data_IF_491409915740
#
_entry.id   IF_491409915740
#
_cell.length_a   1.000
_cell.length_b   1.000
_cell.length_c   1.000
_cell.angle_alpha   90.00
_cell.angle_beta   90.00
_cell.angle_gamma   90.00
#
_symmetry.space_group_name_H-M   'P 1'
#
loop_
_entity.id
_entity.type
_entity.pdbx_description
1 polymer ?
2 polymer ?
3 non-polymer ?
4 water ?
#
# COMPACT_ATOMS: atom_id res chain seq x y z
N UNK A 1 -11.78 -12.58 -1.27
CA UNK A 1 -11.64 -11.66 -0.11
C UNK A 1 -12.97 -10.95 0.17
N UNK A 2 -13.50 -11.17 1.37
CA UNK A 2 -14.78 -10.60 1.76
C UNK A 2 -14.66 -9.59 2.90
N UNK A 3 -13.43 -9.45 3.38
CA UNK A 3 -13.10 -8.63 4.55
C UNK A 3 -13.09 -9.45 5.83
N UNK A 4 -13.86 -10.54 5.86
CA UNK A 4 -13.94 -11.33 7.08
C UNK A 4 -13.18 -12.65 6.99
N UNK A 5 -12.74 -13.15 8.14
CA UNK A 5 -11.93 -14.36 8.20
C UNK A 5 -12.47 -15.27 9.29
N UNK A 6 -12.11 -16.56 9.25
CA UNK A 6 -12.63 -17.48 10.26
C UNK A 6 -11.83 -17.46 11.56
N UNK A 7 -11.30 -16.29 11.88
CA UNK A 7 -10.59 -16.08 13.12
C UNK A 7 -10.77 -14.61 13.48
N UNK A 8 -10.42 -14.27 14.71
CA UNK A 8 -10.69 -12.96 15.29
C UNK A 8 -9.60 -11.96 14.92
N UNK A 9 -9.94 -11.07 14.00
CA UNK A 9 -9.04 -10.05 13.49
C UNK A 9 -8.69 -9.01 14.57
N UNK A 10 -9.66 -8.72 15.42
CA UNK A 10 -9.43 -7.71 16.46
C UNK A 10 -8.43 -8.18 17.51
N UNK A 11 -8.44 -9.48 17.80
CA UNK A 11 -7.48 -10.08 18.70
C UNK A 11 -6.08 -10.07 18.06
N UNK A 12 -6.03 -10.36 16.76
CA UNK A 12 -4.79 -10.44 16.02
C UNK A 12 -4.13 -9.06 15.86
N UNK A 13 -4.95 -8.09 15.49
CA UNK A 13 -4.53 -6.71 15.22
C UNK A 13 -5.23 -5.75 16.20
N UNK A 14 -4.62 -5.48 17.36
CA UNK A 14 -5.28 -4.56 18.29
C UNK A 14 -5.36 -3.11 17.81
N UNK A 15 -4.42 -2.69 16.98
CA UNK A 15 -4.40 -1.30 16.53
C UNK A 15 -5.20 -1.15 15.22
N UNK A 16 -5.70 0.06 15.00
CA UNK A 16 -6.50 0.35 13.81
C UNK A 16 -5.72 0.10 12.51
N UNK A 17 -4.47 0.54 12.49
CA UNK A 17 -3.56 0.29 11.38
C UNK A 17 -2.34 -0.43 11.93
N UNK A 18 -2.07 -1.59 11.34
CA UNK A 18 -0.97 -2.46 11.72
C UNK A 18 0.10 -2.41 10.62
N UNK A 19 1.35 -2.26 11.03
CA UNK A 19 2.46 -2.13 10.10
C UNK A 19 3.34 -3.38 10.22
N UNK A 20 3.55 -4.03 9.08
CA UNK A 20 4.29 -5.29 9.03
C UNK A 20 5.40 -5.23 7.99
N UNK A 21 6.49 -5.93 8.26
CA UNK A 21 7.61 -6.01 7.33
C UNK A 21 7.86 -7.49 6.99
N UNK A 22 9.04 -7.78 6.43
CA UNK A 22 9.34 -9.12 5.91
C UNK A 22 9.22 -10.22 6.97
N UNK A 23 9.34 -9.86 8.24
CA UNK A 23 9.29 -10.83 9.32
C UNK A 23 7.86 -11.20 9.72
N UNK A 24 6.90 -10.40 9.27
CA UNK A 24 5.48 -10.65 9.54
C UNK A 24 5.26 -11.07 11.00
N UNK A 25 5.69 -10.19 11.91
CA UNK A 25 5.58 -10.45 13.34
C UNK A 25 4.18 -10.16 13.87
N UNK A 26 3.55 -11.16 14.47
CA UNK A 26 2.25 -10.85 15.09
C UNK A 26 2.40 -9.80 16.20
N UNK A 27 1.49 -8.82 16.27
CA UNK A 27 1.50 -7.92 17.43
C UNK A 27 1.42 -8.70 18.74
N UNK A 28 2.14 -8.26 19.77
CA UNK A 28 2.12 -8.93 21.06
C UNK A 28 1.98 -7.92 22.18
N UNK A 39 -4.04 -21.63 15.70
CA UNK A 39 -3.30 -21.06 16.82
C UNK A 39 -1.96 -20.48 16.36
N UNK A 40 -1.69 -20.52 15.06
CA UNK A 40 -0.52 -19.84 14.53
C UNK A 40 -0.94 -18.45 14.04
N UNK A 41 -0.67 -17.45 14.85
CA UNK A 41 -1.03 -16.09 14.53
C UNK A 41 -0.30 -15.61 13.28
N UNK A 42 0.92 -16.07 13.06
CA UNK A 42 1.64 -15.64 11.88
C UNK A 42 0.94 -16.14 10.62
N UNK A 43 0.40 -17.35 10.65
CA UNK A 43 -0.30 -17.88 9.49
C UNK A 43 -1.59 -17.08 9.22
N UNK A 44 -2.24 -16.62 10.28
CA UNK A 44 -3.38 -15.74 10.12
C UNK A 44 -2.99 -14.46 9.35
N UNK A 45 -1.87 -13.86 9.73
CA UNK A 45 -1.37 -12.68 9.03
C UNK A 45 -1.04 -13.01 7.57
N UNK A 46 -0.39 -14.14 7.35
CA UNK A 46 -0.02 -14.54 5.98
C UNK A 46 -1.25 -14.74 5.12
N UNK A 47 -2.29 -15.35 5.68
CA UNK A 47 -3.52 -15.55 4.95
C UNK A 47 -4.19 -14.21 4.57
N UNK A 48 -4.20 -13.27 5.51
CA UNK A 48 -4.78 -11.95 5.25
C UNK A 48 -4.03 -11.28 4.09
N UNK A 49 -2.70 -11.33 4.13
CA UNK A 49 -1.91 -10.71 3.05
C UNK A 49 -2.16 -11.41 1.70
N UNK A 50 -2.21 -12.73 1.71
CA UNK A 50 -2.48 -13.48 0.48
C UNK A 50 -3.82 -13.06 -0.13
N UNK A 51 -4.86 -13.02 0.69
CA UNK A 51 -6.18 -12.67 0.19
C UNK A 51 -6.27 -11.21 -0.28
N UNK A 52 -5.65 -10.32 0.46
CA UNK A 52 -5.60 -8.91 0.08
C UNK A 52 -4.90 -8.75 -1.25
N UNK A 53 -3.77 -9.45 -1.44
CA UNK A 53 -3.05 -9.33 -2.69
C UNK A 53 -3.84 -9.84 -3.88
N UNK A 54 -4.55 -10.94 -3.70
CA UNK A 54 -5.36 -11.47 -4.79
C UNK A 54 -6.50 -10.51 -5.15
N UNK A 55 -7.12 -9.92 -4.13
CA UNK A 55 -8.21 -8.96 -4.36
C UNK A 55 -7.71 -7.71 -5.08
N UNK A 56 -6.56 -7.20 -4.68
CA UNK A 56 -5.99 -6.01 -5.31
C UNK A 56 -5.68 -6.28 -6.77
N UNK A 57 -5.11 -7.44 -7.06
CA UNK A 57 -4.77 -7.78 -8.43
C UNK A 57 -6.02 -7.78 -9.30
N UNK A 58 -7.09 -8.40 -8.79
CA UNK A 58 -8.33 -8.45 -9.55
C UNK A 58 -8.87 -7.05 -9.81
N UNK A 59 -8.80 -6.19 -8.80
CA UNK A 59 -9.29 -4.82 -8.92
C UNK A 59 -8.53 -4.01 -9.97
N UNK A 60 -7.27 -4.35 -10.21
CA UNK A 60 -6.41 -3.59 -11.12
C UNK A 60 -6.21 -4.28 -12.46
N UNK A 61 -6.99 -5.31 -12.71
CA UNK A 61 -6.88 -6.04 -13.97
C UNK A 61 -5.50 -6.67 -14.16
N UNK A 62 -4.93 -7.20 -13.08
CA UNK A 62 -3.68 -7.93 -13.17
C UNK A 62 -3.99 -9.43 -13.18
N UNK A 63 -3.15 -10.21 -13.86
CA UNK A 63 -3.40 -11.63 -14.03
C UNK A 63 -2.88 -12.46 -12.87
N UNK A 64 -2.05 -11.84 -12.02
CA UNK A 64 -1.56 -12.49 -10.81
C UNK A 64 -1.25 -11.46 -9.74
N UNK A 65 -1.22 -11.89 -8.47
CA UNK A 65 -0.92 -10.94 -7.38
C UNK A 65 0.51 -10.42 -7.37
N UNK A 66 0.69 -9.17 -6.96
CA UNK A 66 2.03 -8.60 -6.73
C UNK A 66 2.31 -8.48 -5.23
N UNK A 67 1.30 -8.74 -4.41
CA UNK A 67 1.44 -8.79 -2.96
C UNK A 67 1.02 -10.17 -2.47
N UNK A 68 1.85 -10.76 -1.64
CA UNK A 68 1.56 -12.05 -1.03
C UNK A 68 2.43 -12.23 0.19
N UNK A 69 2.11 -13.20 1.02
CA UNK A 69 2.94 -13.45 2.18
C UNK A 69 4.37 -13.82 1.75
N UNK A 70 4.50 -14.71 0.78
CA UNK A 70 5.83 -15.14 0.37
C UNK A 70 6.62 -13.99 -0.25
N UNK A 71 5.96 -13.11 -0.99
CA UNK A 71 6.65 -11.95 -1.55
C UNK A 71 7.07 -10.97 -0.43
N UNK A 72 6.27 -10.85 0.62
CA UNK A 72 6.64 -9.99 1.74
C UNK A 72 7.92 -10.54 2.37
N UNK A 73 8.00 -11.86 2.49
CA UNK A 73 9.11 -12.47 3.20
C UNK A 73 10.42 -12.38 2.43
N UNK A 74 10.33 -12.24 1.11
CA UNK A 74 11.52 -12.21 0.27
C UNK A 74 11.94 -10.83 -0.24
N UNK A 75 11.26 -9.79 0.22
CA UNK A 75 11.55 -8.42 -0.18
C UNK A 75 11.72 -7.51 1.02
N UNK A 76 12.03 -6.24 0.77
CA UNK A 76 12.11 -5.23 1.81
C UNK A 76 10.98 -4.24 1.61
N UNK A 77 9.76 -4.74 1.70
CA UNK A 77 8.58 -3.94 1.61
C UNK A 77 7.92 -3.86 2.98
N UNK A 78 7.06 -2.87 3.14
CA UNK A 78 6.34 -2.63 4.38
C UNK A 78 4.89 -2.50 4.00
N UNK A 79 4.04 -3.23 4.73
CA UNK A 79 2.62 -3.20 4.50
C UNK A 79 1.88 -2.62 5.71
N UNK A 80 0.94 -1.73 5.42
CA UNK A 80 0.07 -1.09 6.40
C UNK A 80 -1.32 -1.64 6.16
N UNK A 81 -1.88 -2.28 7.18
CA UNK A 81 -3.19 -2.92 7.07
C UNK A 81 -4.21 -2.24 7.95
N UNK A 82 -5.29 -1.77 7.34
CA UNK A 82 -6.38 -1.10 8.04
C UNK A 82 -7.48 -2.10 8.35
N UNK A 83 -7.76 -2.28 9.64
CA UNK A 83 -8.89 -3.11 10.07
C UNK A 83 -10.15 -2.24 10.18
N UNK A 84 -11.30 -2.90 10.22
CA UNK A 84 -12.58 -2.21 10.33
C UNK A 84 -12.82 -1.83 11.80
N UNK A 85 -13.05 -0.55 12.08
CA UNK A 85 -13.20 -0.08 13.45
C UNK A 85 -14.65 -0.11 13.89
N UNK A 86 -15.53 -0.62 13.03
CA UNK A 86 -16.93 -0.80 13.39
C UNK A 86 -17.10 -2.23 13.86
N UNK A 87 -18.25 -2.49 14.47
CA UNK A 87 -18.60 -3.84 14.88
C UNK A 87 -19.26 -4.52 13.68
N UNK A 88 -18.88 -5.77 13.44
CA UNK A 88 -19.50 -6.55 12.36
C UNK A 88 -20.42 -7.59 12.97
N UNK A 89 -21.48 -7.97 12.24
CA UNK A 89 -22.46 -8.92 12.80
C UNK A 89 -21.84 -10.26 13.22
N UNK A 90 -20.88 -10.76 12.45
CA UNK A 90 -20.26 -12.06 12.75
C UNK A 90 -19.31 -11.98 13.94
N UNK A 91 -18.97 -10.76 14.34
CA UNK A 91 -18.33 -10.51 15.62
C UNK A 91 -16.87 -10.90 15.74
N UNK A 92 -16.18 -11.02 14.60
CA UNK A 92 -14.76 -11.41 14.63
C UNK A 92 -13.89 -10.38 13.89
N UNK A 93 -14.41 -9.17 13.74
CA UNK A 93 -13.67 -8.11 13.07
C UNK A 93 -13.59 -8.30 11.57
N UNK A 94 -12.90 -7.39 10.90
CA UNK A 94 -12.76 -7.47 9.45
C UNK A 94 -11.60 -6.60 9.03
N UNK A 95 -11.13 -6.84 7.81
CA UNK A 95 -10.03 -6.06 7.22
C UNK A 95 -10.59 -5.21 6.08
N UNK A 96 -10.26 -3.93 6.08
CA UNK A 96 -10.68 -3.01 5.02
C UNK A 96 -9.75 -2.98 3.82
N UNK A 97 -8.45 -2.89 4.05
CA UNK A 97 -7.52 -2.79 2.95
C UNK A 97 -6.11 -2.56 3.44
N UNK A 98 -5.25 -2.14 2.51
CA UNK A 98 -3.82 -2.03 2.79
C UNK A 98 -3.13 -1.12 1.80
N UNK A 99 -1.94 -0.68 2.20
CA UNK A 99 -1.01 -0.03 1.30
C UNK A 99 0.37 -0.65 1.55
N UNK A 100 1.10 -0.92 0.47
CA UNK A 100 2.43 -1.52 0.53
C UNK A 100 3.42 -0.57 -0.11
N UNK A 101 4.50 -0.32 0.60
CA UNK A 101 5.53 0.61 0.16
C UNK A 101 6.90 -0.03 0.24
N UNK A 102 7.86 0.54 -0.47
CA UNK A 102 9.23 0.09 -0.40
C UNK A 102 10.11 1.08 -1.13
N UNK A 103 11.34 1.22 -0.67
CA UNK A 103 12.32 2.04 -1.34
C UNK A 103 12.86 1.30 -2.54
N UNK A 104 13.05 1.99 -3.66
CA UNK A 104 13.68 1.38 -4.83
C UNK A 104 14.65 2.33 -5.50
N UNK A 105 15.78 1.81 -5.97
CA UNK A 105 16.68 2.56 -6.81
C UNK A 105 16.10 2.69 -8.21
N UNK A 106 15.99 3.92 -8.69
CA UNK A 106 15.47 4.22 -10.01
C UNK A 106 16.35 5.25 -10.68
N UNK A 107 16.27 5.31 -12.00
CA UNK A 107 16.88 6.38 -12.78
C UNK A 107 15.73 7.08 -13.47
N UNK A 108 15.58 8.37 -13.19
CA UNK A 108 14.47 9.11 -13.74
C UNK A 108 14.91 10.33 -14.53
N UNK A 109 14.21 10.55 -15.62
CA UNK A 109 14.46 11.65 -16.52
C UNK A 109 13.72 12.89 -16.04
N UNK A 110 14.42 14.01 -15.95
CA UNK A 110 13.75 15.27 -15.65
C UNK A 110 13.48 16.06 -16.92
N UNK A 111 12.98 17.28 -16.75
CA UNK A 111 12.63 18.13 -17.88
C UNK A 111 13.83 18.94 -18.39
N UNK A 112 15.01 18.64 -17.85
CA UNK A 112 16.24 19.29 -18.27
C UNK A 112 17.20 18.28 -18.90
N UNK A 113 16.62 17.18 -19.38
CA UNK A 113 17.34 16.14 -20.11
C UNK A 113 18.30 15.31 -19.27
N UNK A 114 18.23 15.46 -17.95
CA UNK A 114 19.15 14.74 -17.08
C UNK A 114 18.52 13.46 -16.58
N UNK A 115 19.30 12.41 -16.52
CA UNK A 115 18.90 11.20 -15.85
C UNK A 115 19.42 11.33 -14.44
N UNK A 116 18.52 11.20 -13.48
CA UNK A 116 18.81 11.34 -12.07
C UNK A 116 18.70 10.00 -11.37
N UNK A 117 19.75 9.62 -10.66
CA UNK A 117 19.73 8.43 -9.83
C UNK A 117 19.06 8.79 -8.51
N UNK A 118 18.00 8.04 -8.18
CA UNK A 118 17.22 8.36 -7.00
C UNK A 118 16.85 7.06 -6.27
N UNK A 119 16.43 7.19 -5.03
CA UNK A 119 15.98 6.07 -4.23
C UNK A 119 14.78 6.47 -3.40
N UNK A 120 13.69 6.82 -4.06
CA UNK A 120 12.51 7.29 -3.32
C UNK A 120 11.73 6.14 -2.68
N UNK A 121 10.94 6.49 -1.69
CA UNK A 121 9.88 5.59 -1.23
C UNK A 121 8.88 5.45 -2.37
N UNK A 122 8.54 4.21 -2.70
CA UNK A 122 7.57 3.92 -3.74
C UNK A 122 6.29 3.31 -3.17
N UNK A 123 5.16 3.71 -3.75
CA UNK A 123 3.89 3.06 -3.48
C UNK A 123 3.79 1.90 -4.46
N UNK A 124 3.70 0.69 -3.91
CA UNK A 124 3.81 -0.54 -4.68
C UNK A 124 2.48 -1.27 -4.89
N UNK A 125 1.58 -1.19 -3.91
CA UNK A 125 0.24 -1.77 -4.03
C UNK A 125 -0.65 -1.00 -3.05
N UNK A 126 -1.93 -0.89 -3.34
CA UNK A 126 -2.83 -0.07 -2.52
C UNK A 126 -4.23 -0.54 -2.91
N UNK A 127 -5.03 -0.96 -1.93
CA UNK A 127 -6.36 -1.50 -2.20
C UNK A 127 -7.25 -1.35 -0.98
N UNK A 128 -8.46 -0.89 -1.24
CA UNK A 128 -9.55 -0.82 -0.27
C UNK A 128 -10.69 -1.68 -0.80
N UNK A 129 -11.30 -2.53 0.03
CA UNK A 129 -12.37 -3.40 -0.45
C UNK A 129 -13.44 -2.62 -1.22
N UNK A 130 -13.87 -3.17 -2.36
CA UNK A 130 -14.82 -2.48 -3.26
C UNK A 130 -16.05 -1.92 -2.55
N UNK A 131 -16.60 -2.68 -1.63
CA UNK A 131 -17.84 -2.28 -0.96
C UNK A 131 -17.68 -1.04 -0.10
N UNK A 132 -16.45 -0.68 0.27
CA UNK A 132 -16.23 0.48 1.12
C UNK A 132 -15.22 1.47 0.53
N UNK A 133 -15.06 1.44 -0.78
CA UNK A 133 -14.31 2.49 -1.47
C UNK A 133 -15.09 3.79 -1.42
N UNK A 134 -14.37 4.89 -1.57
CA UNK A 134 -14.96 6.23 -1.54
C UNK A 134 -15.64 6.54 -0.21
N UNK A 135 -15.15 5.92 0.86
CA UNK A 135 -15.62 6.13 2.24
C UNK A 135 -14.55 6.85 3.05
N UNK A 136 -13.46 7.28 2.40
CA UNK A 136 -12.38 7.92 3.11
C UNK A 136 -11.29 7.02 3.68
N UNK A 137 -11.43 5.70 3.51
CA UNK A 137 -10.47 4.78 4.13
C UNK A 137 -9.09 4.89 3.47
N UNK A 138 -9.06 5.07 2.15
CA UNK A 138 -7.81 5.18 1.42
C UNK A 138 -7.01 6.38 1.92
N UNK A 139 -7.69 7.52 2.08
CA UNK A 139 -7.01 8.71 2.57
C UNK A 139 -6.46 8.50 3.96
N UNK A 140 -7.24 7.87 4.84
CA UNK A 140 -6.77 7.61 6.21
C UNK A 140 -5.47 6.78 6.18
N UNK A 141 -5.48 5.71 5.40
CA UNK A 141 -4.35 4.81 5.34
C UNK A 141 -3.11 5.52 4.75
N UNK A 142 -3.34 6.31 3.70
CA UNK A 142 -2.26 7.04 3.03
C UNK A 142 -1.63 8.04 4.01
N UNK A 143 -2.46 8.74 4.78
CA UNK A 143 -1.97 9.71 5.76
C UNK A 143 -1.12 9.06 6.84
N UNK A 144 -1.57 7.90 7.33
CA UNK A 144 -0.83 7.20 8.38
C UNK A 144 0.56 6.80 7.85
N UNK A 145 0.57 6.30 6.62
CA UNK A 145 1.81 5.88 5.99
C UNK A 145 2.76 7.09 5.83
N UNK A 146 2.24 8.23 5.36
CA UNK A 146 3.08 9.42 5.17
C UNK A 146 3.74 9.82 6.48
N UNK A 147 2.99 9.79 7.57
CA UNK A 147 3.49 10.20 8.87
C UNK A 147 4.58 9.24 9.37
N UNK A 148 4.34 7.94 9.26
CA UNK A 148 5.30 6.97 9.76
C UNK A 148 6.57 6.95 8.91
N UNK A 149 6.41 7.03 7.60
CA UNK A 149 7.55 7.05 6.69
C UNK A 149 8.28 8.39 6.66
N UNK A 150 7.65 9.44 7.19
CA UNK A 150 8.22 10.80 7.18
C UNK A 150 8.53 11.26 5.77
N UNK A 151 7.54 11.13 4.90
CA UNK A 151 7.67 11.57 3.53
C UNK A 151 6.49 12.45 3.16
N UNK A 152 6.70 13.35 2.21
CA UNK A 152 5.62 14.15 1.67
C UNK A 152 5.18 13.53 0.35
N UNK A 153 3.92 13.74 -0.03
CA UNK A 153 3.37 13.06 -1.22
C UNK A 153 4.17 13.31 -2.53
N UNK A 154 4.69 14.51 -2.73
CA UNK A 154 5.41 14.79 -3.96
C UNK A 154 6.80 14.18 -4.01
N UNK A 155 7.25 13.56 -2.92
CA UNK A 155 8.51 12.84 -2.88
C UNK A 155 8.41 11.38 -3.30
N UNK A 156 7.19 10.91 -3.53
CA UNK A 156 6.94 9.50 -3.84
C UNK A 156 7.08 9.17 -5.31
N UNK A 157 7.43 7.92 -5.58
CA UNK A 157 7.20 7.36 -6.91
C UNK A 157 6.14 6.26 -6.75
N UNK A 158 5.39 6.02 -7.81
CA UNK A 158 4.34 4.99 -7.77
C UNK A 158 4.52 4.01 -8.90
N UNK A 159 4.48 2.72 -8.58
CA UNK A 159 4.53 1.68 -9.61
C UNK A 159 3.21 1.66 -10.39
N UNK A 160 3.26 1.98 -11.67
CA UNK A 160 2.12 1.92 -12.59
C UNK A 160 0.78 2.26 -11.93
N UNK A 161 0.59 3.52 -11.54
CA UNK A 161 -0.63 3.88 -10.81
C UNK A 161 -1.85 3.74 -11.68
N UNK A 162 -2.94 3.30 -11.07
CA UNK A 162 -4.22 3.36 -11.73
C UNK A 162 -4.68 4.81 -11.87
N UNK A 163 -5.58 5.05 -12.81
CA UNK A 163 -6.18 6.36 -12.97
C UNK A 163 -6.95 6.77 -11.72
N UNK A 164 -7.58 5.81 -11.04
CA UNK A 164 -8.29 6.08 -9.79
C UNK A 164 -7.32 6.69 -8.77
N UNK A 165 -6.15 6.12 -8.68
CA UNK A 165 -5.18 6.62 -7.73
C UNK A 165 -4.68 8.01 -8.14
N UNK A 166 -4.48 8.23 -9.43
CA UNK A 166 -4.10 9.58 -9.84
C UNK A 166 -5.17 10.64 -9.48
N UNK A 167 -6.44 10.28 -9.63
CA UNK A 167 -7.53 11.20 -9.27
C UNK A 167 -7.52 11.45 -7.75
N UNK A 168 -7.33 10.38 -6.99
CA UNK A 168 -7.22 10.43 -5.53
C UNK A 168 -6.12 11.37 -5.10
N UNK A 169 -4.96 11.26 -5.75
CA UNK A 169 -3.82 12.05 -5.35
C UNK A 169 -3.99 13.51 -5.75
N UNK A 170 -4.63 13.75 -6.89
CA UNK A 170 -4.95 15.11 -7.25
C UNK A 170 -5.96 15.75 -6.31
N UNK A 171 -7.00 14.98 -5.98
CA UNK A 171 -8.04 15.50 -5.11
C UNK A 171 -7.50 15.83 -3.72
N UNK A 172 -6.80 14.88 -3.10
CA UNK A 172 -6.39 15.06 -1.71
C UNK A 172 -5.12 15.85 -1.50
N UNK A 173 -4.21 15.82 -2.48
CA UNK A 173 -2.87 16.38 -2.29
C UNK A 173 -2.47 17.31 -3.43
N UNK A 174 -3.37 17.54 -4.39
CA UNK A 174 -3.10 18.44 -5.52
C UNK A 174 -1.92 18.01 -6.36
N UNK A 175 -1.61 16.71 -6.36
CA UNK A 175 -0.47 16.21 -7.10
C UNK A 175 -0.77 16.17 -8.59
N UNK A 176 0.22 16.60 -9.37
CA UNK A 176 0.17 16.57 -10.82
C UNK A 176 1.35 15.78 -11.33
N UNK A 177 1.13 14.90 -12.29
CA UNK A 177 2.25 14.11 -12.78
C UNK A 177 3.26 15.00 -13.48
N UNK A 178 4.54 14.63 -13.36
CA UNK A 178 5.59 15.34 -14.09
C UNK A 178 6.13 14.43 -15.21
N UNK A 179 7.39 14.61 -15.60
CA UNK A 179 7.94 13.97 -16.79
C UNK A 179 7.66 12.46 -16.81
N UNK A 180 7.09 11.94 -17.92
CA UNK A 180 6.90 10.50 -18.03
C UNK A 180 8.20 9.72 -18.13
N UNK A 181 8.19 8.51 -17.60
CA UNK A 181 9.35 7.66 -17.48
C UNK A 181 9.22 6.40 -18.33
N UNK A 182 10.33 5.72 -18.56
CA UNK A 182 10.33 4.48 -19.31
C UNK A 182 10.38 3.25 -18.39
N UNK A 183 10.35 3.48 -17.08
CA UNK A 183 10.57 2.40 -16.10
C UNK A 183 9.30 1.96 -15.37
N UNK A 184 8.15 2.38 -15.88
CA UNK A 184 6.84 2.05 -15.31
C UNK A 184 6.48 2.74 -14.01
N UNK A 185 7.32 3.65 -13.53
CA UNK A 185 7.01 4.45 -12.35
C UNK A 185 6.56 5.84 -12.75
N UNK A 186 5.70 6.39 -11.93
CA UNK A 186 5.17 7.73 -12.09
C UNK A 186 5.63 8.61 -10.94
N UNK A 187 6.06 9.83 -11.27
CA UNK A 187 6.44 10.84 -10.31
C UNK A 187 5.66 12.14 -10.58
N UNK A 188 5.66 13.02 -9.60
CA UNK A 188 4.79 14.20 -9.59
C UNK A 188 5.63 15.47 -9.46
N UNK A 189 5.05 16.59 -9.94
CA UNK A 189 5.72 17.87 -9.87
C UNK A 189 6.09 18.17 -8.43
N UNK A 190 7.36 18.52 -8.23
CA UNK A 190 7.93 18.66 -6.91
C UNK A 190 8.95 17.58 -6.57
N UNK A 191 8.94 16.49 -7.34
CA UNK A 191 9.88 15.40 -7.11
C UNK A 191 11.33 15.82 -7.26
N UNK A 192 11.61 16.64 -8.27
CA UNK A 192 12.96 17.11 -8.55
C UNK A 192 13.30 18.37 -7.75
N UNK A 193 14.59 18.55 -7.47
CA UNK A 193 15.03 19.62 -6.58
C UNK A 193 14.70 21.01 -7.12
N UNK A 194 14.60 21.16 -8.44
CA UNK A 194 14.29 22.45 -9.05
C UNK A 194 12.79 22.70 -9.22
N UNK A 195 11.97 21.77 -8.73
CA UNK A 195 10.52 21.89 -8.83
C UNK A 195 9.91 22.24 -7.48
N UNK A 196 8.65 22.66 -7.50
CA UNK A 196 7.93 23.02 -6.29
C UNK A 196 6.64 22.25 -6.23
N UNK A 197 6.33 21.71 -5.05
CA UNK A 197 5.09 20.98 -4.80
C UNK A 197 3.88 21.89 -4.82
N UNK A 198 2.71 21.28 -4.85
CA UNK A 198 1.41 21.95 -4.95
C UNK A 198 1.13 22.85 -3.75
C UNK B 1 10.63 -2.59 -10.38
N UNK B 2 9.84 -2.34 -11.43
CA UNK B 2 8.40 -2.48 -11.34
C UNK B 2 7.93 -3.90 -11.21
N UNK B 3 7.00 -4.21 -10.33
CA UNK B 3 6.46 -5.56 -10.17
C UNK B 3 5.24 -5.73 -11.03
N UNK B 4 4.69 -4.62 -11.53
CA UNK B 4 3.49 -4.68 -12.36
C UNK B 4 3.79 -4.94 -13.81
N UNK B 5 5.08 -5.05 -14.13
CA UNK B 5 5.38 -5.32 -15.53
C UNK B 5 5.82 -6.74 -15.73
N UNK B 6 5.86 -7.20 -16.98
X LIG C 1 -12.79 6.33 -9.98
X LIG C 1 -12.11 7.50 -9.98
X LIG C 1 -11.58 8.02 -8.84
X LIG C 1 -11.75 7.32 -7.69
X LIG C 1 -12.43 6.11 -7.67
X LIG C 1 -12.96 5.62 -8.86
X LIG C 1 -13.64 4.46 -8.93
X LIG C 1 -12.43 5.68 -6.38
X LIG C 1 -11.77 6.59 -5.63
X LIG C 1 -11.35 7.59 -6.44
X LIG C 1 -10.61 8.81 -6.04
X LIG C 1 -11.52 10.03 -6.34
X LIG C 1 -10.69 11.19 -6.37
X LIG C 1 -12.45 9.95 -5.13
X LIG C 1 -13.06 11.29 -4.93
X LIG C 1 -14.44 11.63 -5.71
X LIG C 1 -15.56 10.64 -5.21
X LIG C 1 -14.87 13.10 -5.36
X LIG C 1 -14.34 11.45 -7.26
X LIG C 1 -11.43 9.69 -4.00
X LIG C 1 -10.46 8.79 -4.63
X LIG C 1 -11.99 9.07 -2.72
X LIG C 1 -10.98 9.06 -1.69
X LIG C 1 -11.03 7.89 -0.57
X LIG C 1 -10.12 8.28 0.54
X LIG C 1 -12.48 7.59 -0.28
X LIG C 1 -10.43 6.70 -1.44
X LIG C 1 -10.63 5.11 -1.42
X LIG C 1 -11.61 4.78 -2.50
X LIG C 1 -10.86 4.65 -0.02
X LIG C 1 -9.16 4.61 -1.83
X LIG C 1 -8.18 3.59 -3.83
X LIG C 1 -8.60 4.89 -3.13
X LIG C 1 -7.71 3.99 -5.22
X LIG C 1 -7.04 2.89 -3.08
X LIG C 1 -9.39 2.64 -3.90
X LIG C 1 -10.51 3.23 -4.59
X LIG C 1 -9.08 1.32 -4.57
X LIG C 1 -8.63 0.39 -3.90
X LIG C 1 -9.30 1.21 -5.87
X LIG C 1 -9.07 -0.02 -6.64
X LIG C 1 -7.61 -0.46 -6.60
X LIG C 1 -6.66 0.60 -7.13
X LIG C 1 -6.85 1.22 -8.19
X LIG C 1 -5.59 0.80 -6.39
X LIG C 1 -4.47 1.70 -6.68
X LIG C 1 -3.40 0.84 -7.39
X LIG C 1 -2.09 1.83 -8.11
#
# INVERSE_FOLDING_TARGET
FTMEFPFDVDALFPERITVLDQHLRPPARRPGTTTPARVDLQQQIMTIIDELGKASAKAQNLSAPITSASRMQSNRHVVYILKDSSARPAGKGAIIGFIKVGYKKLFVLDDREAHNEVEPLCILDFYIHESVQRHGHGRELFQYMLQKERVEPHQLAIDRPSQKLLKFLNKHYNLETTVPQVNNFVIFEGFFAHQHPP
XSDXTX
COA N1A C2A N3A C4A C5A C6A N6A N7A C8A N9A C1B C2B O2B C3B O3B P3B O7A O8A O9A C4B O4B C5B O5B P1A O1A O2A O3A P2A O4A O5A O6A CBP CCP CDP CEP CAP OAP C9P O9P N8P C7P C6P C5P O5P N4P C3P C2P S1P
#
